data_IF_793523009927
#
_entry.id   IF_793523009927
#
_cell.length_a   1.000
_cell.length_b   1.000
_cell.length_c   1.000
_cell.angle_alpha   90.00
_cell.angle_beta   90.00
_cell.angle_gamma   90.00
#
_symmetry.space_group_name_H-M   'P 1'
#
loop_
_entity.id
_entity.type
_entity.pdbx_description
1 polymer ?
#
# COMPACT_ATOMS: atom_id res chain seq x y z
N UNK A 1 4.16 14.69 -7.52
CA UNK A 1 4.02 13.81 -7.01
C UNK A 1 4.24 13.29 -6.18
N UNK A 2 5.50 14.23 -4.92
CA UNK A 2 5.82 13.91 -3.77
C UNK A 2 4.24 14.25 -3.08
N UNK A 3 3.45 13.11 -2.87
CA UNK A 3 2.56 13.32 -1.57
C UNK A 3 2.45 11.60 -1.22
N UNK A 4 2.19 11.64 -0.05
CA UNK A 4 2.18 10.97 0.65
C UNK A 4 0.90 9.53 0.35
N UNK A 5 1.54 8.04 -0.15
CA UNK A 5 0.75 7.29 -0.96
C UNK A 5 -0.17 6.36 -0.04
N UNK A 6 -0.92 6.52 0.54
CA UNK A 6 -1.72 5.62 1.38
C UNK A 6 -1.52 4.14 0.63
N UNK A 7 -2.08 4.36 -0.83
CA UNK A 7 -2.10 2.73 -1.38
C UNK A 7 -1.38 1.94 -1.19
N UNK A 8 0.25 2.62 -1.76
CA UNK A 8 1.57 2.08 -1.80
C UNK A 8 2.50 1.50 0.03
N UNK A 9 1.68 2.07 1.11
CA UNK A 9 2.17 2.15 2.32
C UNK A 9 1.05 0.61 2.54
N UNK A 10 -0.06 0.97 2.94
CA UNK A 10 -0.83 -0.18 3.34
C UNK A 10 -1.16 -1.12 2.48
N UNK A 11 -1.46 -1.24 0.86
CA UNK A 11 -1.03 -2.53 0.16
C UNK A 11 0.12 -2.93 -0.54
N UNK A 12 1.22 -2.47 -0.32
CA UNK A 12 2.47 -2.58 0.00
C UNK A 12 2.73 -2.99 -1.84
N UNK A 13 2.59 -4.38 -1.91
CA UNK A 13 3.19 -5.73 -3.06
C UNK A 13 1.74 -5.49 -3.64
N UNK A 14 0.70 -5.82 -3.48
CA UNK A 14 -0.34 -5.91 -4.04
C UNK A 14 -0.23 -4.53 -4.83
N UNK A 15 -0.28 -2.91 -4.22
CA UNK A 15 -0.09 -1.63 -4.37
C UNK A 15 0.83 -1.72 -5.77
N UNK A 16 1.62 -2.24 -5.61
CA UNK A 16 3.20 -2.44 -6.45
C UNK A 16 3.05 -3.12 -7.76
N UNK A 17 2.17 -4.32 -7.39
CA UNK A 17 2.26 -5.33 -8.81
C UNK A 17 0.92 -4.15 -9.95
N UNK A 18 0.15 -3.75 -9.70
CA UNK A 18 -0.95 -2.83 -10.45
C UNK A 18 -0.43 -1.74 -11.22
N UNK A 19 0.42 -1.00 -9.99
CA UNK A 19 1.70 0.22 -10.58
C UNK A 19 2.69 0.05 -11.10
N UNK A 20 3.37 -1.17 -11.67
CA UNK A 20 4.09 -1.73 -11.93
C UNK A 20 5.67 -1.04 -11.42
N UNK A 21 5.26 -1.01 -9.85
CA UNK A 21 6.29 -1.18 -9.19
C UNK A 21 6.91 -2.27 -8.27
N UNK A 22 7.63 -3.38 -8.83
CA UNK A 22 7.94 -4.77 -8.51
C UNK A 22 8.15 -4.90 -6.95
N UNK A 23 9.36 -4.17 -7.20
CA UNK A 23 10.34 -4.52 -5.96
C UNK A 23 9.69 -5.21 -4.54
N UNK A 24 8.41 -4.33 -3.69
CA UNK A 24 7.91 -4.86 -2.44
C UNK A 24 6.95 -5.60 -2.16
N UNK A 25 7.20 -6.84 -3.81
CA UNK A 25 6.75 -8.37 -3.46
C UNK A 25 7.92 -9.23 -2.50
N UNK A 26 9.05 -8.44 -2.47
CA UNK A 26 10.39 -8.95 -1.64
C UNK A 26 9.82 -8.95 0.06
N UNK A 27 8.64 -8.19 0.10
CA UNK A 27 8.09 -8.40 1.31
C UNK A 27 7.60 -9.32 2.41
N UNK A 28 7.02 -10.04 0.76
CA UNK A 28 6.52 -11.55 1.00
C UNK A 28 7.26 -12.53 2.12
N UNK A 29 8.66 -12.07 1.69
CA UNK A 29 9.72 -13.17 2.27
C UNK A 29 9.72 -12.68 3.28
N UNK A 30 10.19 -11.33 3.27
CA UNK A 30 10.96 -10.49 4.74
C UNK A 30 10.09 -10.74 5.82
N UNK A 31 8.98 -10.75 5.48
CA UNK A 31 7.64 -10.96 6.86
C UNK A 31 8.11 -12.72 7.83
N UNK A 32 8.25 -13.65 6.75
CA UNK A 32 9.21 -14.99 7.58
C UNK A 32 10.03 -15.11 8.67
N UNK A 33 11.02 -13.46 8.42
CA UNK A 33 12.06 -13.12 9.07
C UNK A 33 11.14 -12.85 10.68
N UNK A 34 11.09 -14.11 11.96
CA UNK A 34 10.93 -13.64 12.98
C UNK A 34 11.53 -12.41 13.94
N UNK A 35 10.81 -11.36 14.12
CA UNK A 35 10.84 -9.90 15.09
C UNK A 35 12.02 -8.83 14.09
N UNK A 36 12.81 -9.37 12.85
CA UNK A 36 13.22 -8.33 12.57
C UNK A 36 12.73 -8.13 10.95
N UNK A 37 11.89 -8.97 10.54
CA UNK A 37 11.22 -9.21 9.33
C UNK A 37 10.50 -7.57 9.70
N UNK A 38 9.73 -7.79 10.25
CA UNK A 38 8.29 -7.09 10.50
C UNK A 38 9.06 -4.97 10.87
N UNK A 39 10.23 -5.82 11.29
CA UNK A 39 10.68 -4.18 11.62
C UNK A 39 11.61 -3.31 9.77
N UNK A 40 11.69 -4.29 9.76
CA UNK A 40 12.30 -4.20 7.77
C UNK A 40 10.80 -3.55 6.77
N UNK A 41 9.77 -4.97 7.16
CA UNK A 41 8.83 -4.61 6.32
C UNK A 41 8.23 -2.75 6.85
N UNK A 42 7.87 -2.78 7.54
CA UNK A 42 7.71 -1.08 8.52
C UNK A 42 8.25 -0.33 7.63
N UNK A 43 9.68 -0.19 7.71
CA UNK A 43 10.54 0.79 6.88
C UNK A 43 10.45 0.85 5.50
N UNK A 44 10.54 -0.44 4.54
CA UNK A 44 9.52 -0.25 3.69
C UNK A 44 8.54 -0.11 3.00
N UNK A 45 7.51 -0.65 4.13
CA UNK A 45 6.20 0.26 3.94
C UNK A 45 6.29 2.00 3.50
N UNK A 46 6.90 2.65 4.94
CA UNK A 46 6.74 3.84 4.86
C UNK A 46 7.83 4.64 3.92
N UNK A 47 8.93 3.43 3.32
CA UNK A 47 9.41 4.10 1.70
C UNK A 47 8.48 4.35 1.05
N UNK A 48 7.91 3.19 0.95
CA UNK A 48 6.65 3.05 -0.06
C UNK A 48 5.94 3.90 -0.14
N UNK A 49 5.47 4.58 0.71
CA UNK A 49 4.38 5.36 1.21
C UNK A 49 5.13 7.29 1.01
N UNK A 50 6.09 7.37 0.63
CA UNK A 50 6.80 8.80 0.62
C UNK A 50 6.81 8.57 -0.61
N UNK A 51 7.83 7.63 -1.39
CA UNK A 51 8.36 7.19 -2.73
C UNK A 51 7.41 7.06 -4.02
N UNK A 52 6.24 5.91 -3.65
CA UNK A 52 5.36 5.08 -4.27
C UNK A 52 4.56 5.69 -5.95
N UNK A 53 4.35 6.82 -5.40
CA UNK A 53 3.41 7.67 -6.63
C UNK A 53 4.75 8.09 -7.23
N UNK A 54 5.66 8.64 -7.29
CA UNK A 54 7.25 8.78 -8.06
C UNK A 54 7.20 7.29 -8.99
N UNK A 55 8.07 6.27 -7.95
CA UNK A 55 8.21 5.00 -8.67
C UNK A 55 7.08 4.48 -9.44
N UNK A 56 5.68 5.15 -9.47
CA UNK A 56 4.81 4.11 -10.01
C UNK A 56 4.43 4.98 -11.30
N UNK A 57 4.66 6.48 -11.07
CA UNK A 57 4.84 7.28 -12.62
C UNK A 57 5.37 7.05 -13.34
N UNK A 58 6.89 6.67 -12.98
CA UNK A 58 8.01 6.10 -14.06
C UNK A 58 8.13 5.00 -14.23
N UNK A 59 6.99 3.73 -13.50
CA UNK A 59 7.11 2.64 -14.22
C UNK A 59 6.63 1.87 -14.97
N UNK A 60 5.68 2.70 -15.54
CA UNK A 60 4.79 2.45 -17.07
C UNK A 60 4.37 4.18 -17.69
N UNK A 61 3.80 3.73 -18.89
CA UNK A 61 2.70 4.52 -19.10
C UNK A 61 1.57 4.88 -18.99
N UNK A 62 1.45 6.46 -18.79
CA UNK A 62 -0.29 6.70 -18.32
C UNK A 62 -0.50 7.69 -19.40
N UNK A 63 -1.97 7.35 -20.32
CA UNK A 63 -2.74 8.29 -20.79
C UNK A 63 -2.23 9.88 -20.67
N UNK A 64 -2.54 10.17 -19.12
CA UNK A 64 -2.77 11.50 -18.55
C UNK A 64 -2.56 11.83 -17.02
N UNK A 65 -1.77 12.58 -16.46
CA UNK A 65 -2.08 12.74 -15.14
C UNK A 65 -3.06 13.11 -14.40
N UNK A 66 -4.43 13.24 -14.69
CA UNK A 66 -5.68 13.14 -14.72
C UNK A 66 -5.86 11.29 -13.88
N UNK A 67 -5.43 10.22 -15.47
CA UNK A 67 -5.69 9.01 -15.08
C UNK A 67 -4.94 8.53 -13.86
N UNK A 68 -3.79 8.65 -13.88
CA UNK A 68 -2.71 8.78 -12.51
C UNK A 68 -3.53 8.99 -11.72
N UNK A 69 -3.66 10.10 -11.38
CA UNK A 69 -4.44 10.86 -9.97
C UNK A 69 -5.38 9.65 -9.74
N UNK A 70 -6.27 9.76 -10.85
CA UNK A 70 -7.97 8.94 -10.14
C UNK A 70 -7.20 7.40 -9.70
N UNK A 71 -6.22 6.58 -10.30
CA UNK A 71 -5.80 5.35 -9.95
C UNK A 71 -5.45 5.61 -8.79
N UNK A 72 -4.30 6.67 -8.15
CA UNK A 72 -3.93 6.57 -6.73
C UNK A 72 -4.89 6.98 -5.92
N UNK A 73 -6.27 7.94 -6.20
CA UNK A 73 -7.16 7.99 -5.43
C UNK A 73 -7.82 6.72 -5.43
N UNK A 74 -8.62 5.71 -6.21
CA UNK A 74 -9.17 4.68 -6.00
C UNK A 74 -8.32 3.84 -4.68
N UNK A 75 -6.92 3.94 -4.84
CA UNK A 75 -6.20 3.16 -4.06
C UNK A 75 -6.58 3.50 -2.53
N UNK A 76 -5.90 4.95 -2.68
CA UNK A 76 -6.82 5.33 -0.98
C UNK A 76 -7.97 5.46 -0.27
N UNK A 77 -8.98 5.19 -1.34
CA UNK A 77 -10.60 5.19 -0.89
C UNK A 77 -10.26 3.85 -0.29
N UNK A 78 -9.96 2.63 -1.56
CA UNK A 78 -9.80 1.23 -1.43
C UNK A 78 -9.30 1.15 0.56
N UNK A 79 -8.23 1.55 0.65
CA UNK A 79 -7.40 1.46 2.17
C UNK A 79 -8.54 1.90 3.62
N UNK A 80 -9.52 3.29 3.10
CA UNK A 80 -10.67 2.97 3.88
C UNK A 80 -11.30 2.52 4.17
N UNK A 81 -12.40 1.88 3.28
CA UNK A 81 -12.98 1.02 3.46
C UNK A 81 -12.33 -0.19 3.99
N UNK A 82 -11.31 -0.96 3.71
CA UNK A 82 -10.75 -2.12 4.15
C UNK A 82 -10.19 -2.11 6.13
N UNK A 83 -10.08 -0.89 5.76
CA UNK A 83 -9.64 -0.43 7.18
C UNK A 83 -10.79 -0.36 8.18
N UNK A 84 -12.13 0.78 7.54
CA UNK A 84 -12.97 0.69 8.06
C UNK A 84 -13.97 -0.51 8.56
N UNK A 85 -14.14 -1.84 7.38
CA UNK A 85 -14.41 -2.93 7.51
C UNK A 85 -13.65 -3.70 8.88
N UNK A 86 -12.54 -3.52 8.67
CA UNK A 86 -11.48 -4.12 9.75
C UNK A 86 -11.75 -4.04 11.37
N UNK A 87 -12.03 -2.23 11.24
CA UNK A 87 -12.28 -2.06 12.49
C UNK A 87 -13.70 -2.38 13.09
N UNK A 88 -14.62 -2.35 12.09
CA UNK A 88 -15.76 -2.64 12.47
C UNK A 88 -16.29 -3.92 12.75
N UNK A 89 -15.97 -5.05 11.99
CA UNK A 89 -15.86 -6.39 12.58
C UNK A 89 -14.91 -6.64 13.59
N UNK A 90 -13.61 -6.27 13.71
CA UNK A 90 -13.15 -6.10 15.41
C UNK A 90 -13.83 -5.82 16.51
N UNK A 91 -14.46 -5.06 16.86
CA UNK A 91 -15.77 -4.39 17.60
C UNK A 91 -16.80 -5.23 17.66
N UNK A 92 -17.32 -6.12 16.72
CA UNK A 92 -18.64 -6.97 16.62
C UNK A 92 -17.69 -8.19 17.29
N UNK A 93 -17.05 -8.37 16.50
CA UNK A 93 -16.15 -9.84 17.56
C UNK A 93 -15.93 -9.36 19.09
N UNK A 94 -15.20 -8.31 19.40
CA UNK A 94 -14.92 -8.17 20.81
C UNK A 94 -16.14 -8.48 22.19
N UNK A 95 -17.18 -7.57 20.76
CA UNK A 95 -18.37 -7.60 21.60
C UNK A 95 -19.52 -8.93 22.02
N UNK A 96 -18.99 -10.17 20.80
CA UNK A 96 -19.78 -11.14 20.90
C UNK A 96 -19.02 -12.14 21.89
N UNK A 97 -18.15 -12.02 22.09
CA UNK A 97 -16.98 -13.23 22.59
C UNK A 97 -16.81 -12.38 24.62
#
# INVERSE_FOLDING_TARGET
MKKWNWGAFCFNWLWGVFNGVYWPLVLIIVNFIPYVGSLISLACCIVLGVNGSEWAWKAKSWSSVEEFKRVQHKWAVAILWVLGISFGLGILIGLAG
#
